data_IF_273619058951
#
_entry.id   IF_273619058951
#
_cell.length_a   1.000
_cell.length_b   1.000
_cell.length_c   1.000
_cell.angle_alpha   90.00
_cell.angle_beta   90.00
_cell.angle_gamma   90.00
#
_symmetry.space_group_name_H-M   'P 1'
#
loop_
_entity.id
_entity.type
_entity.pdbx_description
1 polymer ?
#
# COMPACT_ATOMS: atom_id res chain seq x y z
N UNK A 1 31.82 31.83 -1.19
CA UNK A 1 30.71 30.44 -1.18
C UNK A 1 29.38 30.47 -0.34
N UNK A 2 28.31 30.28 -1.14
CA UNK A 2 26.66 30.72 -0.98
C UNK A 2 26.45 28.77 -0.58
N UNK A 3 26.45 28.44 0.52
CA UNK A 3 25.81 27.14 1.20
C UNK A 3 24.27 27.45 1.08
N UNK A 4 23.65 26.23 0.39
CA UNK A 4 22.53 25.99 -0.34
C UNK A 4 21.51 25.30 0.43
N UNK A 5 21.42 25.90 1.58
CA UNK A 5 20.92 25.06 2.37
C UNK A 5 18.96 25.09 2.07
N UNK A 6 18.28 24.01 1.62
CA UNK A 6 16.54 23.81 1.81
C UNK A 6 16.01 24.18 0.57
N UNK A 7 16.68 23.60 -0.63
CA UNK A 7 15.39 23.24 -1.28
C UNK A 7 14.30 22.83 -0.67
N UNK A 8 12.78 22.83 -0.85
CA UNK A 8 12.06 22.29 -0.58
C UNK A 8 12.10 21.01 -1.67
N UNK A 9 12.85 19.93 -1.53
CA UNK A 9 11.88 19.09 -1.88
C UNK A 9 10.68 18.13 -1.65
N UNK A 10 9.72 18.43 -2.65
CA UNK A 10 8.73 17.54 -2.50
C UNK A 10 8.89 16.37 -2.57
N UNK A 11 8.96 15.94 -1.29
CA UNK A 11 9.40 14.22 -1.50
C UNK A 11 8.11 13.95 -2.07
N UNK A 12 8.01 13.70 -3.62
CA UNK A 12 7.31 13.07 -5.03
C UNK A 12 7.88 11.67 -4.89
N UNK A 13 7.10 10.85 -4.09
CA UNK A 13 6.93 9.70 -3.79
C UNK A 13 7.63 9.03 -4.68
N UNK A 14 8.91 8.33 -4.67
CA UNK A 14 9.32 7.74 -5.87
C UNK A 14 8.14 6.21 -6.07
N UNK A 15 8.55 5.52 -7.51
CA UNK A 15 7.20 5.61 -8.40
C UNK A 15 6.94 4.40 -7.22
N UNK A 16 5.40 4.36 -7.23
CA UNK A 16 4.68 3.18 -6.53
C UNK A 16 4.88 2.09 -7.12
N UNK A 17 5.40 0.96 -6.01
CA UNK A 17 5.85 0.17 -6.48
C UNK A 17 4.41 -0.57 -6.75
N UNK A 18 4.18 -1.73 -8.22
CA UNK A 18 2.95 -2.54 -8.02
C UNK A 18 3.09 -3.56 -6.97
N UNK A 19 1.89 -4.28 -7.22
CA UNK A 19 1.73 -5.30 -5.56
C UNK A 19 2.46 -6.40 -6.08
N UNK A 20 3.08 -6.93 -4.98
CA UNK A 20 3.57 -8.33 -4.95
C UNK A 20 2.60 -9.42 -5.38
N UNK A 21 1.51 -9.30 -5.43
CA UNK A 21 0.39 -10.18 -6.02
C UNK A 21 1.49 -10.45 -7.59
N UNK A 22 2.36 -10.16 -8.13
CA UNK A 22 3.07 -10.33 -9.38
C UNK A 22 3.70 -11.28 -9.50
N UNK A 23 4.74 -11.22 -8.06
CA UNK A 23 6.09 -12.29 -7.55
C UNK A 23 5.03 -13.56 -7.04
N UNK A 24 4.43 -12.72 -6.08
CA UNK A 24 3.77 -13.70 -5.35
C UNK A 24 2.49 -14.84 -5.77
N UNK A 25 2.08 -14.70 -6.64
CA UNK A 25 1.17 -15.11 -6.73
C UNK A 25 0.66 -15.27 -8.80
N UNK A 26 1.99 -15.06 -9.29
CA UNK A 26 2.28 -14.89 -10.78
C UNK A 26 0.76 -13.76 -11.37
N UNK A 27 -0.07 -13.34 -10.97
CA UNK A 27 -0.69 -12.17 -11.20
C UNK A 27 -0.46 -10.76 -12.15
N UNK A 28 -1.01 -10.22 -13.26
CA UNK A 28 -0.55 -8.98 -13.81
C UNK A 28 -1.28 -7.87 -12.66
N UNK A 29 -0.14 -7.03 -12.13
CA UNK A 29 -0.62 -6.38 -10.89
C UNK A 29 -0.86 -5.36 -11.35
N UNK A 30 -2.19 -4.22 -11.59
CA UNK A 30 -2.69 -3.78 -11.99
C UNK A 30 -1.88 -2.06 -11.32
N UNK A 31 -2.18 -0.57 -11.05
CA UNK A 31 -1.85 -0.15 -10.82
C UNK A 31 -2.25 0.37 -9.26
N UNK A 32 -1.47 0.30 -8.11
CA UNK A 32 -2.89 0.37 -7.12
C UNK A 32 -3.30 1.96 -7.13
N UNK A 33 -4.35 1.49 -6.07
CA UNK A 33 -5.73 2.57 -5.90
C UNK A 33 -5.78 3.23 -4.49
N UNK A 34 -5.20 4.49 -4.81
CA UNK A 34 -5.27 5.66 -2.97
C UNK A 34 -6.74 5.56 -3.24
N UNK A 35 -7.68 5.00 -2.42
CA UNK A 35 -8.82 6.05 -2.09
C UNK A 35 -9.24 6.73 -0.35
N UNK A 36 -9.90 7.69 -0.33
CA UNK A 36 -10.47 7.68 0.99
C UNK A 36 -11.84 8.06 1.47
N UNK A 37 -11.74 7.64 2.74
CA UNK A 37 -13.13 7.55 3.20
C UNK A 37 -14.11 9.27 3.64
N UNK A 38 -14.77 9.75 3.07
CA UNK A 38 -15.31 10.62 4.02
C UNK A 38 -15.99 10.42 5.33
N UNK A 39 -16.26 9.40 5.62
CA UNK A 39 -17.06 8.78 6.27
C UNK A 39 -16.27 9.15 7.91
N UNK A 40 -14.77 8.29 7.40
CA UNK A 40 -13.87 7.78 8.53
C UNK A 40 -12.71 9.11 9.11
N UNK A 41 -12.15 9.45 7.40
CA UNK A 41 -11.40 10.45 7.32
C UNK A 41 -9.87 9.74 7.33
N UNK A 42 -9.94 8.51 6.57
CA UNK A 42 -9.16 7.58 6.69
C UNK A 42 -8.99 7.29 4.84
N UNK A 43 -7.39 7.39 4.41
CA UNK A 43 -7.14 6.80 3.15
C UNK A 43 -6.80 5.12 2.96
N UNK A 44 -6.77 4.60 2.45
CA UNK A 44 -6.60 3.23 2.18
C UNK A 44 -6.00 3.02 1.08
N UNK A 45 -4.84 2.37 0.68
CA UNK A 45 -4.35 1.87 -0.92
C UNK A 45 -4.12 0.12 -1.22
N UNK A 46 -4.93 -0.03 -2.40
CA UNK A 46 -5.02 -1.54 -2.63
C UNK A 46 -4.36 -1.78 -3.76
N UNK A 47 -4.98 -2.93 -3.74
CA UNK A 47 -4.74 -3.00 -5.35
C UNK A 47 -5.47 -4.26 -6.08
N UNK A 48 -5.96 -3.52 -7.30
CA UNK A 48 -7.49 -4.13 -7.76
C UNK A 48 -7.65 -5.57 -8.17
N UNK A 49 -6.40 -5.90 -8.48
CA UNK A 49 -6.24 -7.17 -9.02
C UNK A 49 -6.14 -8.61 -8.12
N UNK A 50 -5.72 -8.09 -7.31
CA UNK A 50 -5.84 -9.28 -5.45
C UNK A 50 -6.88 -8.50 -4.28
N UNK A 51 -6.90 -7.28 -4.54
CA UNK A 51 -7.24 -7.06 -3.10
C UNK A 51 -7.10 -6.88 -1.83
N UNK A 52 -5.38 -7.23 -1.97
CA UNK A 52 -4.43 -6.81 -0.80
C UNK A 52 -4.65 -4.97 -1.07
N UNK A 53 -4.63 -4.99 0.51
CA UNK A 53 -4.58 -3.62 1.24
C UNK A 53 -3.69 -2.80 2.03
N UNK A 54 -3.62 -1.34 2.28
CA UNK A 54 -3.13 -1.45 3.38
C UNK A 54 -3.40 -1.26 4.60
N UNK A 55 -3.20 -0.83 5.70
CA UNK A 55 -4.01 -0.46 6.87
C UNK A 55 -4.72 0.59 6.59
N UNK A 56 -6.04 1.21 7.31
CA UNK A 56 -6.49 2.77 6.88
C UNK A 56 -6.29 3.89 7.78
N UNK A 57 -5.40 4.42 7.17
CA UNK A 57 -5.00 5.81 8.22
C UNK A 57 -5.31 7.23 7.95
N UNK A 58 -5.38 8.48 8.23
CA UNK A 58 -5.54 9.40 8.41
C UNK A 58 -4.52 10.32 7.78
N UNK A 59 -3.46 10.25 7.84
CA UNK A 59 -2.53 10.31 6.87
C UNK A 59 -2.10 9.61 5.26
N UNK A 60 -2.14 10.29 3.97
CA UNK A 60 -2.17 9.78 3.32
C UNK A 60 -0.48 9.23 2.79
N UNK A 61 0.12 10.18 3.72
CA UNK A 61 1.91 9.55 2.98
C UNK A 61 2.05 8.50 3.90
N UNK A 62 1.44 7.84 5.22
CA UNK A 62 1.66 6.99 5.65
C UNK A 62 0.92 6.19 5.10
N UNK A 63 0.18 5.87 4.31
CA UNK A 63 -0.70 4.49 3.87
C UNK A 63 -0.07 4.55 2.56
N UNK A 64 0.98 5.06 1.68
CA UNK A 64 1.65 5.51 0.86
C UNK A 64 3.33 4.60 1.23
N UNK A 65 3.66 5.30 2.66
CA UNK A 65 4.97 4.64 2.67
C UNK A 65 4.70 2.98 3.05
N UNK A 66 3.57 2.60 3.92
CA UNK A 66 3.14 1.65 3.98
C UNK A 66 2.90 0.48 2.94
N UNK A 67 2.56 1.05 1.70
CA UNK A 67 2.22 0.45 0.36
C UNK A 67 3.92 -0.41 -0.17
N UNK A 68 4.53 1.06 -0.41
CA UNK A 68 5.99 1.17 -0.62
C UNK A 68 6.71 -0.21 0.29
N UNK A 69 6.75 -0.57 1.34
CA UNK A 69 7.16 -1.37 2.44
C UNK A 69 6.91 -2.51 2.28
N UNK A 70 5.61 -2.55 2.26
CA UNK A 70 4.51 -3.82 2.09
C UNK A 70 4.97 -4.64 0.72
N UNK A 71 4.94 -4.45 -0.44
CA UNK A 71 5.37 -4.14 -1.50
C UNK A 71 6.76 -4.13 -2.42
N UNK A 72 8.18 -4.12 -1.77
CA UNK A 72 9.33 -4.27 -1.94
C UNK A 72 9.52 -5.42 -2.68
N UNK A 73 9.82 -5.07 -3.97
CA UNK A 73 10.53 -6.88 -4.83
C UNK A 73 11.87 -6.80 -3.87
N UNK A 74 11.68 -8.39 -5.01
CA UNK A 74 13.00 -8.95 -4.26
C UNK A 74 13.84 -9.17 -2.67
N UNK A 75 12.81 -8.83 -1.77
CA UNK A 75 12.89 -9.51 -0.25
C UNK A 75 12.55 -10.14 -0.30
N UNK A 76 13.07 -11.49 0.26
CA UNK A 76 12.10 -12.54 0.97
C UNK A 76 11.36 -12.52 1.74
N UNK A 77 11.87 -11.83 3.06
CA UNK A 77 11.24 -11.57 4.26
C UNK A 77 10.08 -10.43 3.76
N UNK A 78 9.71 -9.81 3.48
CA UNK A 78 8.64 -8.56 2.67
C UNK A 78 7.58 -9.86 2.03
N UNK A 79 8.42 -10.69 0.99
CA UNK A 79 6.97 -11.99 0.22
C UNK A 79 6.51 -12.43 1.42
N UNK A 80 7.11 -13.36 2.37
CA UNK A 80 6.38 -13.84 3.47
C UNK A 80 5.79 -12.93 4.40
N UNK A 81 5.94 -11.75 5.12
CA UNK A 81 4.99 -10.70 5.41
C UNK A 81 4.00 -10.64 4.69
N UNK A 82 3.70 -10.16 3.40
CA UNK A 82 3.01 -9.71 2.65
C UNK A 82 2.09 -11.00 2.41
N UNK A 83 2.50 -12.40 1.92
CA UNK A 83 1.37 -13.66 2.18
C UNK A 83 0.72 -13.91 3.10
N UNK A 84 1.56 -13.83 4.90
CA UNK A 84 0.67 -13.50 5.85
C UNK A 84 -0.33 -12.48 5.62
N UNK A 85 0.14 -11.30 5.56
CA UNK A 85 -1.12 -10.45 5.75
C UNK A 85 -2.41 -10.54 4.92
N UNK A 86 -1.95 -10.86 3.60
CA UNK A 86 -2.76 -11.35 2.17
C UNK A 86 -3.73 -11.97 3.14
N UNK A 87 -3.45 -13.67 3.81
CA UNK A 87 -4.28 -14.73 4.21
C UNK A 87 -4.69 -13.92 5.25
N UNK A 88 -4.24 -12.97 6.47
CA UNK A 88 -4.98 -12.47 6.97
C UNK A 88 -6.24 -11.52 6.71
N UNK A 89 -5.98 -11.07 5.40
CA UNK A 89 -7.27 -10.25 5.00
C UNK A 89 -8.18 -11.01 4.46
N UNK A 90 -7.84 -12.06 4.06
CA UNK A 90 -8.78 -13.12 3.34
C UNK A 90 -9.81 -13.84 4.16
N UNK A 91 -9.78 -14.41 5.34
CA UNK A 91 -10.04 -14.42 6.67
C UNK A 91 -10.54 -13.37 7.58
N UNK A 92 -10.93 -12.35 7.00
CA UNK A 92 -11.63 -11.50 7.63
C UNK A 92 -13.07 -11.88 7.34
N UNK A 93 -14.09 -10.95 8.01
CA UNK A 93 -15.59 -11.16 8.18
C UNK A 93 -15.65 -10.52 7.34
N UNK A 94 -16.94 -10.56 6.57
CA UNK A 94 -17.70 -10.12 5.15
C UNK A 94 -18.10 -8.45 6.13
N UNK A 95 -18.52 -8.28 7.06
CA UNK A 95 -18.58 -7.26 7.85
C UNK A 95 -16.98 -6.22 7.38
N UNK A 96 -16.55 -6.74 8.45
CA UNK A 96 -15.08 -6.14 8.51
C UNK A 96 -14.66 -5.43 6.83
N UNK A 97 -14.66 -6.70 6.16
CA UNK A 97 -14.52 -6.29 4.30
C UNK A 97 -15.07 -5.19 4.45
N UNK A 98 -16.83 -5.14 4.40
CA UNK A 98 -17.86 -4.05 4.00
C UNK A 98 -17.27 -2.63 4.37
N UNK A 99 -16.50 -2.51 6.10
CA UNK A 99 -16.37 -1.39 6.64
C UNK A 99 -15.39 -1.14 5.58
N UNK A 100 -14.35 -1.36 5.36
CA UNK A 100 -12.94 -1.24 4.37
C UNK A 100 -13.33 -0.17 3.35
N UNK A 101 -14.37 0.25 2.62
CA UNK A 101 -14.67 0.93 1.68
C UNK A 101 -16.09 1.61 1.84
#
# INVERSE_FOLDING_TARGET
>A
MSINYGKKQVATGGDIPPCLCKQTMHRQATKPKLVHSDKRNQYIMFCPSCGFRTHPDWCKNAVIAEWCGANKGGDIHIQELWLKRYNEQQKESIATKKHVF
#
